data_IF_352090589987
#
_entry.id   IF_352090589987
#
_cell.length_a   1.000
_cell.length_b   1.000
_cell.length_c   1.000
_cell.angle_alpha   90.00
_cell.angle_beta   90.00
_cell.angle_gamma   90.00
#
_symmetry.space_group_name_H-M   'P 1'
#
loop_
_entity.id
_entity.type
_entity.pdbx_description
1 polymer ?
#
# COMPACT_ATOMS: atom_id res chain seq x y z
N UNK A 1 -1.67 -4.07 -17.47
CA UNK A 1 -2.77 -3.58 -16.46
C UNK A 1 -3.02 -2.51 -16.62
N UNK A 2 -3.96 -1.86 -17.36
CA UNK A 2 -4.05 -0.59 -17.00
C UNK A 2 -4.79 0.30 -16.15
N UNK A 3 -3.78 1.84 -15.81
CA UNK A 3 -4.10 2.41 -14.15
C UNK A 3 -4.92 2.22 -13.75
N UNK A 4 -6.06 2.43 -14.49
CA UNK A 4 -7.19 2.08 -13.53
C UNK A 4 -7.90 0.88 -12.51
N UNK A 5 -6.70 -0.26 -13.31
CA UNK A 5 -7.05 -1.65 -12.64
C UNK A 5 -5.95 -1.68 -11.51
N UNK A 6 -4.60 -0.58 -11.82
CA UNK A 6 -3.88 -0.57 -10.11
C UNK A 6 -4.70 0.17 -9.23
N UNK A 7 -4.98 1.23 -9.56
CA UNK A 7 -5.99 1.87 -8.31
C UNK A 7 -6.76 1.16 -7.84
N UNK A 8 -8.18 0.58 -8.48
CA UNK A 8 -8.72 -0.18 -7.89
C UNK A 8 -7.83 -1.54 -6.87
N UNK A 9 -6.79 -2.10 -7.20
CA UNK A 9 -6.34 -3.28 -6.37
C UNK A 9 -5.84 -2.83 -5.31
N UNK A 10 -5.15 -1.44 -5.65
CA UNK A 10 -4.63 -0.38 -4.36
C UNK A 10 -5.29 0.19 -3.22
N UNK A 11 -6.20 0.61 -3.31
CA UNK A 11 -7.69 0.82 -2.94
C UNK A 11 -7.97 -0.82 -2.28
N UNK A 12 -7.96 -1.95 -2.95
CA UNK A 12 -8.75 -3.13 -2.14
C UNK A 12 -7.39 -3.39 -0.77
N UNK A 13 -5.92 -3.07 -1.31
CA UNK A 13 -5.42 -3.34 -0.27
C UNK A 13 -5.34 -2.67 0.37
N UNK A 14 -5.43 -1.13 0.35
CA UNK A 14 -5.55 -0.43 1.56
C UNK A 14 -6.66 -0.29 2.96
N UNK A 15 -8.20 -1.09 1.85
CA UNK A 15 -9.38 -1.09 3.13
C UNK A 15 -8.59 -2.21 3.82
N UNK A 16 -7.74 -3.33 2.68
CA UNK A 16 -7.55 -4.51 3.79
C UNK A 16 -6.89 -4.57 5.28
N UNK A 17 -6.40 -2.99 4.85
CA UNK A 17 -5.67 -2.79 6.89
C UNK A 17 -6.38 -1.67 7.20
N UNK A 18 -7.69 -1.64 7.29
CA UNK A 18 -8.42 -0.48 7.75
C UNK A 18 -8.87 -0.83 9.38
N UNK A 19 -8.44 -2.24 9.95
CA UNK A 19 -8.64 -2.45 11.29
C UNK A 19 -7.08 -2.22 12.25
N UNK A 20 -5.81 -1.87 11.11
CA UNK A 20 -4.25 -1.89 11.39
C UNK A 20 -3.99 -0.48 11.79
N UNK A 21 -4.65 -0.02 10.83
CA UNK A 21 -4.17 1.61 10.91
C UNK A 21 -5.76 2.86 11.18
N UNK A 22 -5.19 3.62 11.60
CA UNK A 22 -6.39 4.72 11.39
C UNK A 22 -7.27 5.09 10.50
N UNK A 23 -8.65 5.27 10.50
CA UNK A 23 -9.27 5.01 9.27
C UNK A 23 -9.34 6.55 8.88
N UNK A 24 -8.34 7.64 9.34
CA UNK A 24 -7.81 8.82 8.85
C UNK A 24 -6.71 8.73 7.55
N UNK A 25 -5.85 7.95 8.03
CA UNK A 25 -5.09 7.31 7.18
C UNK A 25 -5.67 6.72 5.99
N UNK A 26 -6.40 5.56 6.34
CA UNK A 26 -7.03 4.88 4.73
C UNK A 26 -7.81 5.62 3.88
N UNK A 27 -8.76 6.67 4.88
CA UNK A 27 -9.34 7.62 4.27
C UNK A 27 -8.27 8.35 2.35
N UNK A 28 -7.06 8.95 3.52
CA UNK A 28 -6.44 9.54 2.76
C UNK A 28 -5.55 8.88 1.43
N UNK A 29 -5.34 8.02 2.08
CA UNK A 29 -4.51 7.11 0.93
C UNK A 29 -5.56 6.83 -0.56
N UNK A 30 -6.64 6.42 0.37
CA UNK A 30 -7.60 5.95 -0.79
C UNK A 30 -8.09 7.39 -1.88
N UNK A 31 -8.24 8.58 -1.27
CA UNK A 31 -8.35 10.11 -1.80
C UNK A 31 -7.16 10.20 -2.81
N UNK A 32 -5.86 10.04 -2.35
CA UNK A 32 -4.86 10.02 -3.15
C UNK A 32 -5.06 8.97 -4.42
N UNK A 33 -5.11 8.07 -4.23
CA UNK A 33 -5.35 6.63 -5.05
C UNK A 33 -6.47 7.20 -6.12
N UNK A 34 -7.53 7.89 -5.83
CA UNK A 34 -8.49 8.43 -6.93
C UNK A 34 -7.86 9.62 -7.22
N UNK A 35 -7.28 10.53 -6.89
CA UNK A 35 -6.84 11.73 -7.34
C UNK A 35 -5.93 11.03 -8.64
N UNK A 36 -5.50 9.92 -8.77
CA UNK A 36 -5.08 9.96 -9.87
C UNK A 36 -3.05 10.03 -9.50
N UNK A 37 -3.05 9.57 -8.16
CA UNK A 37 -1.54 9.60 -7.07
C UNK A 37 -1.36 7.94 -6.64
N UNK A 38 -1.42 6.83 -7.24
CA UNK A 38 -1.47 5.99 -6.40
C UNK A 38 -0.31 5.71 -6.16
N UNK A 39 0.96 5.95 -6.87
CA UNK A 39 2.46 6.12 -6.02
C UNK A 39 2.67 6.47 -4.89
N UNK A 40 1.86 7.78 -4.38
CA UNK A 40 2.46 8.61 -3.15
C UNK A 40 1.54 7.64 -1.89
N UNK A 41 0.36 7.18 -2.93
CA UNK A 41 -0.37 5.93 -1.77
C UNK A 41 0.02 5.13 -0.99
N UNK A 42 1.00 4.31 -2.23
CA UNK A 42 1.53 3.31 -1.84
C UNK A 42 2.87 3.38 -1.25
N UNK A 43 3.28 3.73 -1.32
CA UNK A 43 4.50 5.02 -0.50
C UNK A 43 3.74 5.19 1.22
N UNK A 44 3.23 6.15 0.94
CA UNK A 44 2.36 6.16 2.39
C UNK A 44 2.25 5.00 2.73
N UNK A 45 1.21 3.89 1.95
CA UNK A 45 0.74 2.87 2.88
C UNK A 45 1.59 2.13 3.66
N UNK A 46 3.01 2.43 2.49
CA UNK A 46 4.20 1.21 3.39
C UNK A 46 5.21 1.51 4.33
N UNK A 47 5.25 3.30 4.38
CA UNK A 47 5.28 4.07 5.83
C UNK A 47 4.32 3.84 7.08
N UNK A 48 2.99 3.84 6.48
CA UNK A 48 1.97 3.93 7.87
C UNK A 48 1.73 2.21 8.26
N UNK A 49 2.44 1.16 7.57
CA UNK A 49 2.26 -0.15 7.98
C UNK A 49 3.69 0.19 8.85
N UNK A 50 4.98 0.43 8.59
CA UNK A 50 6.03 0.54 9.05
C UNK A 50 6.07 1.48 10.43
N UNK A 51 5.20 2.73 10.44
CA UNK A 51 5.11 3.45 11.94
C UNK A 51 4.53 2.96 12.84
N UNK A 52 3.68 2.14 12.33
CA UNK A 52 2.03 1.22 13.42
C UNK A 52 2.70 -0.09 13.65
N UNK A 53 4.03 -0.12 13.66
CA UNK A 53 4.53 -1.68 13.64
C UNK A 53 3.43 -2.80 12.88
N UNK A 54 2.76 -3.01 11.98
CA UNK A 54 1.77 -3.78 11.80
C UNK A 54 2.77 -4.79 10.67
N UNK A 55 2.12 -6.22 11.26
CA UNK A 55 2.97 -7.41 11.09
C UNK A 55 2.18 -7.82 9.51
N UNK A 56 2.60 -7.34 8.58
CA UNK A 56 2.59 -7.71 6.77
C UNK A 56 2.83 -9.34 6.42
N UNK A 57 1.70 -10.06 6.37
CA UNK A 57 2.12 -11.48 6.11
C UNK A 57 2.69 -11.30 4.80
N UNK A 58 3.28 -12.58 4.23
CA UNK A 58 3.75 -12.98 3.13
C UNK A 58 2.92 -12.55 1.88
N UNK A 59 1.68 -12.87 2.04
CA UNK A 59 0.12 -12.68 1.02
C UNK A 59 0.18 -11.01 0.86
N UNK A 60 -0.06 -10.90 1.82
CA UNK A 60 -0.28 -9.20 1.77
C UNK A 60 0.81 -8.40 1.24
N UNK A 61 2.07 -8.94 1.35
CA UNK A 61 3.40 -8.49 0.62
C UNK A 61 3.43 -8.61 -0.22
N UNK A 62 3.46 -10.26 -1.03
CA UNK A 62 2.97 -10.05 -2.46
C UNK A 62 2.14 -9.44 -3.25
N UNK A 63 1.14 -9.16 -3.04
CA UNK A 63 0.43 -8.15 -3.44
C UNK A 63 0.21 -6.39 -3.34
N UNK A 64 1.13 -5.65 -2.12
CA UNK A 64 1.36 -4.71 -1.95
C UNK A 64 2.78 -4.86 -3.46
N UNK A 65 3.96 -5.77 -3.40
CA UNK A 65 4.84 -5.42 -4.47
C UNK A 65 4.55 -5.41 -5.57
N UNK A 66 3.68 -6.49 -5.70
CA UNK A 66 2.69 -6.70 -7.29
C UNK A 66 2.69 -5.67 -7.89
N UNK A 67 1.70 -4.20 -6.62
CA UNK A 67 0.85 -3.35 -7.59
C UNK A 67 2.68 -2.26 -7.47
N UNK A 68 3.16 -2.13 -6.87
CA UNK A 68 5.01 -1.17 -6.43
C UNK A 68 5.36 -1.72 -7.50
N UNK A 69 5.61 -2.76 -8.12
CA UNK A 69 6.10 -3.01 -10.05
C UNK A 69 5.52 -2.51 -10.68
N UNK A 70 4.41 -2.76 -10.77
CA UNK A 70 3.42 -2.11 -12.39
C UNK A 70 3.76 -0.56 -12.11
N UNK A 71 4.12 -0.12 -10.91
CA UNK A 71 3.82 1.28 -11.21
C UNK A 71 4.97 1.92 -11.31
N UNK A 72 6.68 0.63 -11.12
CA UNK A 72 7.99 1.18 -11.14
C UNK A 72 8.41 1.96 -9.58
N UNK A 73 7.54 1.82 -8.20
CA UNK A 73 7.76 2.29 -7.47
C UNK A 73 9.25 1.37 -6.95
N UNK A 74 10.57 1.76 -6.35
CA UNK A 74 11.02 1.40 -5.40
C UNK A 74 10.79 0.38 -4.52
N UNK A 75 11.77 -0.96 -4.58
CA UNK A 75 11.27 -2.12 -3.62
C UNK A 75 11.76 -1.70 -2.22
N UNK A 76 12.44 -0.94 -1.81
CA UNK A 76 13.05 -0.70 -1.10
C UNK A 76 11.25 -0.20 0.33
N UNK A 77 10.53 -0.02 -0.27
CA UNK A 77 9.52 1.05 0.80
C UNK A 77 8.96 -1.00 0.96
N UNK A 78 8.67 -1.43 -0.01
CA UNK A 78 7.54 -2.72 1.31
C UNK A 78 8.66 -3.94 1.24
N UNK A 79 10.08 -4.22 0.82
CA UNK A 79 11.03 -4.35 1.92
C UNK A 79 11.17 -4.28 3.06
N UNK A 80 11.26 -3.09 3.41
CA UNK A 80 11.54 -2.78 4.94
C UNK A 80 10.28 -3.28 6.02
N UNK A 81 9.20 -3.59 5.65
CA UNK A 81 8.27 -4.57 6.24
C UNK A 81 8.32 -5.94 6.16
N UNK A 82 9.04 -6.55 5.36
CA UNK A 82 9.38 -7.99 5.44
C UNK A 82 10.22 -8.30 6.68
N UNK A 83 11.15 -7.21 7.07
CA UNK A 83 11.82 -7.45 8.10
C UNK A 83 11.93 -7.31 9.42
N UNK A 84 10.57 -7.43 9.46
CA UNK A 84 9.87 -7.57 10.94
C UNK A 84 8.94 -8.54 11.60
N UNK A 85 9.79 -9.48 11.67
CA UNK A 85 9.63 -11.09 12.40
C UNK A 85 9.95 -10.91 13.76
#
# INVERSE_FOLDING_TARGET
MDMQAIEDELVAIIVGFERELPAAQVAEMQELTKAGEPGIALENLCTQLYEYDVAVDTVRLQQIAAVGHLMGIDENYWQALASHE
#
